data_IF_376205732023
#
_entry.id   IF_376205732023
#
_cell.length_a   1.000
_cell.length_b   1.000
_cell.length_c   1.000
_cell.angle_alpha   90.00
_cell.angle_beta   90.00
_cell.angle_gamma   90.00
#
_symmetry.space_group_name_H-M   'P 1'
#
loop_
_entity.id
_entity.type
_entity.pdbx_description
1 polymer ?
#
# COMPACT_ATOMS: atom_id res chain seq x y z
N UNK A 1 16.91 15.97 1.99
CA UNK A 1 17.74 14.41 2.21
C UNK A 1 16.42 13.90 3.79
N UNK A 2 16.76 14.36 4.77
CA UNK A 2 15.88 13.85 5.85
C UNK A 2 14.74 13.89 5.84
N UNK A 3 13.80 14.23 5.13
CA UNK A 3 12.48 14.36 4.66
C UNK A 3 12.18 12.83 3.92
N UNK A 4 12.99 12.52 3.08
CA UNK A 4 12.78 11.47 2.04
C UNK A 4 12.96 10.64 2.68
N UNK A 5 14.25 10.62 3.09
CA UNK A 5 14.85 9.27 3.86
C UNK A 5 13.27 8.85 5.09
N UNK A 6 12.98 9.82 5.72
CA UNK A 6 11.75 9.38 6.67
C UNK A 6 10.50 9.23 6.38
N UNK A 7 9.77 9.59 4.93
CA UNK A 7 9.56 9.30 3.86
C UNK A 7 9.35 7.67 3.31
N UNK A 8 10.58 7.44 3.25
CA UNK A 8 10.87 5.76 2.83
C UNK A 8 10.50 4.84 3.87
N UNK A 9 11.67 5.38 5.00
CA UNK A 9 11.55 4.26 6.06
C UNK A 9 9.61 3.81 6.68
N UNK A 10 8.97 4.83 6.46
CA UNK A 10 7.55 5.05 7.01
C UNK A 10 6.97 3.94 5.80
N UNK A 11 7.19 4.64 4.26
CA UNK A 11 6.29 3.37 3.14
C UNK A 11 7.05 2.61 2.90
N UNK A 12 8.34 2.02 4.00
CA UNK A 12 8.87 0.52 3.12
C UNK A 12 7.74 -0.32 2.90
N UNK A 13 7.10 -1.03 3.86
CA UNK A 13 6.15 -1.93 3.45
C UNK A 13 5.33 -2.00 1.69
N UNK A 14 4.48 -0.82 1.65
CA UNK A 14 4.24 -0.32 0.43
C UNK A 14 5.32 -0.21 -0.70
N UNK A 15 6.59 0.17 -0.35
CA UNK A 15 7.73 -0.26 -1.45
C UNK A 15 8.12 -1.31 -1.83
N UNK A 16 8.64 -2.58 -0.76
CA UNK A 16 8.80 -3.56 -0.74
C UNK A 16 7.12 -4.87 -1.96
N UNK A 17 6.08 -4.19 -1.70
CA UNK A 17 5.13 -5.15 -1.76
C UNK A 17 5.67 -4.48 -3.80
N UNK A 18 5.51 -3.42 -3.83
CA UNK A 18 5.33 -2.81 -4.89
C UNK A 18 7.02 -2.94 -5.80
N UNK A 19 8.17 -3.35 -5.38
CA UNK A 19 8.89 -3.89 -6.33
C UNK A 19 8.52 -5.30 -6.23
N UNK A 20 8.02 -6.15 -5.48
CA UNK A 20 7.72 -7.43 -5.72
C UNK A 20 6.76 -7.94 -6.97
N UNK A 21 5.82 -7.01 -7.05
CA UNK A 21 4.29 -7.06 -7.96
C UNK A 21 4.73 -6.33 -9.04
N UNK A 22 5.99 -5.53 -9.45
CA UNK A 22 6.39 -4.95 -10.24
C UNK A 22 7.11 -6.19 -11.48
N UNK A 23 8.05 -6.68 -10.48
CA UNK A 23 9.12 -8.02 -11.25
C UNK A 23 8.26 -8.71 -11.58
N UNK A 24 7.20 -9.04 -10.74
CA UNK A 24 6.51 -10.08 -11.10
C UNK A 24 5.28 -10.21 -12.46
N UNK A 25 4.97 -8.34 -12.62
CA UNK A 25 4.75 -8.03 -13.44
C UNK A 25 5.27 -8.23 -15.07
N UNK A 26 6.58 -7.57 -15.15
CA UNK A 26 7.51 -7.39 -16.00
C UNK A 26 8.14 -9.27 -16.38
N UNK A 27 8.86 -10.20 -15.52
CA UNK A 27 8.74 -11.43 -15.66
C UNK A 27 7.43 -12.44 -16.68
N UNK A 28 6.11 -11.63 -16.08
CA UNK A 28 5.39 -12.19 -16.91
C UNK A 28 5.17 -11.73 -18.41
N UNK A 29 4.84 -10.38 -18.27
CA UNK A 29 5.31 -9.78 -19.69
C UNK A 29 6.02 -10.34 -20.60
N UNK A 30 7.71 -10.75 -20.21
CA UNK A 30 8.64 -10.76 -20.56
C UNK A 30 8.07 -12.51 -21.33
N UNK A 31 8.13 -13.19 -20.14
CA UNK A 31 8.32 -14.86 -20.57
C UNK A 31 6.60 -14.77 -21.23
N UNK A 32 5.71 -15.01 -20.84
CA UNK A 32 4.24 -15.36 -21.44
C UNK A 32 3.84 -14.50 -22.77
N UNK A 33 4.03 -13.21 -23.13
CA UNK A 33 3.40 -12.35 -24.12
C UNK A 33 4.56 -12.09 -24.90
N UNK A 34 6.00 -12.43 -24.69
CA UNK A 34 7.23 -12.60 -25.20
C UNK A 34 7.49 -10.96 -26.06
N UNK A 35 7.27 -9.97 -25.55
CA UNK A 35 7.72 -8.34 -25.66
C UNK A 35 8.61 -7.90 -24.57
N UNK A 36 9.12 -7.48 -24.67
CA UNK A 36 10.36 -6.65 -23.63
C UNK A 36 9.42 -5.59 -22.51
N UNK A 37 8.92 -5.58 -21.31
CA UNK A 37 7.97 -5.20 -20.63
C UNK A 37 8.64 -3.14 -20.61
N UNK A 38 7.55 -2.53 -21.76
CA UNK A 38 8.45 -0.95 -21.70
C UNK A 38 7.10 -0.10 -20.88
N UNK A 39 5.85 -0.61 -20.75
CA UNK A 39 4.55 0.17 -20.48
C UNK A 39 3.87 -0.02 -19.36
N UNK A 40 3.08 -0.53 -19.21
CA UNK A 40 2.17 -0.31 -18.43
C UNK A 40 2.32 -1.56 -17.31
N UNK A 41 3.32 -2.57 -17.16
CA UNK A 41 4.09 -2.97 -16.23
C UNK A 41 4.92 -2.21 -15.55
N UNK A 42 5.24 -1.55 -15.64
CA UNK A 42 6.19 -0.47 -14.90
C UNK A 42 5.15 0.20 -14.14
N UNK A 43 3.82 0.40 -14.26
CA UNK A 43 2.72 1.37 -13.98
C UNK A 43 2.38 0.71 -12.58
N UNK A 44 2.57 -0.61 -12.19
CA UNK A 44 2.25 -1.69 -11.34
C UNK A 44 3.10 -1.49 -9.66
N UNK A 45 4.34 -0.65 -10.03
CA UNK A 45 5.23 0.07 -8.98
C UNK A 45 4.34 1.37 -8.86
N UNK A 46 4.23 2.51 -8.94
CA UNK A 46 3.10 3.63 -8.50
C UNK A 46 1.67 3.33 -7.86
N UNK A 47 1.23 2.29 -8.83
CA UNK A 47 -0.08 1.38 -8.45
C UNK A 47 -0.58 0.70 -7.10
N UNK A 48 0.18 -0.11 -6.63
CA UNK A 48 0.67 -0.74 -5.77
C UNK A 48 0.95 0.14 -4.56
N UNK A 49 1.74 1.12 -4.50
CA UNK A 49 2.09 2.13 -3.29
C UNK A 49 0.90 2.90 -3.14
N UNK A 50 0.39 3.18 -3.90
CA UNK A 50 -1.27 4.36 -4.01
C UNK A 50 -2.24 3.42 -3.19
N UNK A 51 -2.54 2.03 -3.74
CA UNK A 51 -3.55 1.46 -3.02
C UNK A 51 -3.30 1.02 -1.39
N UNK A 52 -2.02 0.60 -1.24
CA UNK A 52 -1.50 -0.07 -0.32
C UNK A 52 -1.59 0.61 0.78
N UNK A 53 -1.18 2.38 0.61
CA UNK A 53 -1.20 3.90 1.45
C UNK A 53 -2.99 3.73 1.95
N UNK A 54 -3.99 3.51 0.66
CA UNK A 54 -5.27 3.62 0.65
C UNK A 54 -6.11 2.94 2.09
N UNK A 55 -5.69 1.81 1.35
CA UNK A 55 -5.77 0.43 2.49
C UNK A 55 -5.41 0.73 3.82
N UNK A 56 -3.97 1.59 4.28
CA UNK A 56 -3.57 1.60 5.47
C UNK A 56 -4.17 2.91 6.09
N UNK A 57 -4.48 3.82 5.40
CA UNK A 57 -5.66 5.11 5.95
C UNK A 57 -7.03 4.73 6.09
N UNK A 58 -7.48 3.74 5.08
CA UNK A 58 -8.68 3.47 5.52
C UNK A 58 -8.89 2.30 6.80
N UNK A 59 -7.69 1.40 7.07
CA UNK A 59 -8.14 0.52 8.28
C UNK A 59 -7.57 1.41 9.61
N UNK A 60 -6.75 2.36 9.40
CA UNK A 60 -6.57 3.55 10.65
C UNK A 60 -7.92 4.07 10.93
N UNK A 61 -9.02 5.16 9.45
CA UNK A 61 -10.17 5.08 10.23
C UNK A 61 -11.05 4.34 11.00
N UNK A 62 -10.86 3.39 10.12
CA UNK A 62 -11.73 2.29 10.82
C UNK A 62 -11.84 1.70 12.33
N UNK A 63 -10.21 1.62 12.58
CA UNK A 63 -9.90 1.38 14.06
C UNK A 63 -10.32 2.30 15.08
N UNK A 64 -10.23 3.95 14.15
CA UNK A 64 -10.27 4.90 15.28
C UNK A 64 -12.16 4.99 15.92
N UNK A 65 -12.78 4.73 14.42
CA UNK A 65 -14.10 4.78 14.91
C UNK A 65 -14.58 3.46 15.90
N UNK A 66 -14.11 2.54 15.98
CA UNK A 66 -14.15 1.16 16.61
C UNK A 66 -14.07 1.51 18.25
N UNK A 67 -12.39 1.87 18.35
CA UNK A 67 -12.26 2.89 19.30
C UNK A 67 -13.31 3.61 19.97
N UNK A 68 -14.13 4.64 19.16
CA UNK A 68 -15.30 5.68 19.56
C UNK A 68 -16.21 4.95 20.41
N UNK A 69 -16.84 4.32 19.42
CA UNK A 69 -17.94 3.47 19.52
C UNK A 69 -17.87 2.70 20.71
N UNK A 70 -16.43 1.56 21.00
CA UNK A 70 -16.22 1.16 22.52
C UNK A 70 -16.53 1.94 23.35
N UNK A 71 -15.93 3.25 23.10
CA UNK A 71 -15.93 3.61 24.84
C UNK A 71 -17.32 4.06 24.91
N UNK A 72 -18.04 4.72 24.20
CA UNK A 72 -19.69 5.13 24.12
C UNK A 72 -20.34 4.31 24.47
N UNK A 73 -19.93 2.75 24.39
CA UNK A 73 -20.78 1.89 24.73
C UNK A 73 -20.38 1.20 26.71
N UNK A 74 -19.37 2.04 27.10
CA UNK A 74 -18.73 1.90 28.40
C UNK A 74 -19.45 2.77 29.45
N UNK A 75 -19.41 3.88 28.57
CA UNK A 75 -20.30 5.17 29.31
C UNK A 75 -21.72 5.07 29.50
N UNK A 76 -22.30 4.45 28.73
CA UNK A 76 -23.90 4.04 28.58
C UNK A 76 -24.04 2.88 29.53
N UNK A 77 -23.09 2.05 29.97
CA UNK A 77 -23.23 0.86 30.40
C UNK A 77 -23.18 1.36 32.51
N UNK A 78 -22.69 2.33 32.57
CA UNK A 78 -22.28 3.40 33.64
C UNK A 78 -22.70 4.23 34.37
#
# INVERSE_FOLDING_TARGET
>A
MKRAMRWVLKNGIPIALGIVATVAAVNYANEWRGYTAYGSEWLVFPVTIFICRKAINLWHHIRKERKKSVRRLHDVSM
#
